data_IF_755935743102
#
_entry.id   IF_755935743102
#
_cell.length_a   1.000
_cell.length_b   1.000
_cell.length_c   1.000
_cell.angle_alpha   90.00
_cell.angle_beta   90.00
_cell.angle_gamma   90.00
#
_symmetry.space_group_name_H-M   'P 1'
#
loop_
_entity.id
_entity.type
_entity.pdbx_description
1 polymer ?
#
# COMPACT_ATOMS: atom_id res chain seq x y z
N UNK A 1 -3.92 19.58 7.02
CA UNK A 1 -5.19 18.34 6.19
C UNK A 1 -4.35 17.35 6.03
N UNK A 2 -2.95 16.70 5.93
CA UNK A 2 -2.45 15.20 5.41
C UNK A 2 -2.80 14.08 6.26
N UNK A 3 -3.35 13.09 5.21
CA UNK A 3 -3.71 11.92 6.05
C UNK A 3 -4.93 11.63 6.40
N UNK A 4 -5.94 11.63 5.62
CA UNK A 4 -7.24 11.13 5.57
C UNK A 4 -7.30 9.90 4.48
N UNK A 5 -6.40 9.31 3.31
CA UNK A 5 -6.21 8.56 2.59
C UNK A 5 -4.62 7.90 2.98
N UNK A 6 -5.11 6.65 2.22
CA UNK A 6 -3.77 5.46 2.21
C UNK A 6 -4.15 4.98 0.81
N UNK A 7 -3.05 5.05 -0.16
CA UNK A 7 -2.88 4.62 -1.11
C UNK A 7 -2.34 3.07 -1.40
N UNK A 8 -2.74 2.05 -2.20
CA UNK A 8 -2.02 1.05 -2.73
C UNK A 8 -1.25 0.55 -4.03
N UNK A 9 -0.41 0.69 -4.33
CA UNK A 9 -0.12 0.66 -5.77
C UNK A 9 0.33 -1.31 -5.40
N UNK A 10 -0.71 -1.88 -6.52
CA UNK A 10 -0.12 -3.54 -6.84
C UNK A 10 -0.95 -4.02 -7.96
N UNK A 11 -1.28 -5.09 -8.13
CA UNK A 11 -1.68 -5.25 -9.64
C UNK A 11 -3.18 -6.36 -9.47
N UNK A 12 -4.18 -6.12 -10.43
CA UNK A 12 -5.17 -6.85 -10.77
C UNK A 12 -5.47 -8.10 -9.89
N UNK A 13 -4.50 -9.03 -9.39
CA UNK A 13 -4.91 -10.58 -8.79
C UNK A 13 -5.13 -9.96 -7.22
N UNK A 14 -4.04 -9.14 -6.81
CA UNK A 14 -4.40 -8.45 -5.87
C UNK A 14 -6.08 -8.14 -4.93
N UNK A 15 -6.08 -7.06 -6.22
CA UNK A 15 -7.14 -6.31 -6.23
C UNK A 15 -8.13 -7.42 -5.61
N UNK A 16 -8.66 -8.24 -6.94
CA UNK A 16 -9.71 -9.32 -7.22
C UNK A 16 -9.63 -9.90 -5.82
N UNK A 17 -8.27 -10.55 -5.28
CA UNK A 17 -8.56 -11.31 -4.15
C UNK A 17 -8.97 -10.13 -2.95
N UNK A 18 -8.59 -9.13 -2.96
CA UNK A 18 -8.74 -8.30 -1.71
C UNK A 18 -10.66 -8.10 -1.93
N UNK A 19 -11.16 -7.74 -3.21
CA UNK A 19 -12.59 -7.33 -3.32
C UNK A 19 -13.40 -8.61 -2.90
N UNK A 20 -12.83 -10.01 -3.50
CA UNK A 20 -13.34 -11.11 -3.39
C UNK A 20 -13.68 -11.67 -1.89
N UNK A 21 -12.42 -11.60 -1.16
CA UNK A 21 -12.41 -12.37 0.16
C UNK A 21 -12.80 -11.26 1.27
N UNK A 22 -12.83 -9.55 1.26
CA UNK A 22 -13.41 -8.65 2.11
C UNK A 22 -12.34 -8.63 3.09
N UNK A 23 -10.86 -8.64 2.41
CA UNK A 23 -9.35 -9.02 3.36
C UNK A 23 -8.79 -8.19 2.93
N UNK A 24 -7.63 -7.52 3.38
CA UNK A 24 -6.45 -7.22 3.59
C UNK A 24 -5.57 -8.87 3.82
N UNK A 25 -4.46 -8.92 3.22
CA UNK A 25 -3.52 -9.59 2.93
C UNK A 25 -2.13 -9.08 3.16
N UNK A 26 -1.66 -9.91 4.70
CA UNK A 26 -0.19 -9.12 4.93
C UNK A 26 0.87 -10.58 4.36
N UNK A 27 1.79 -10.11 3.87
CA UNK A 27 2.48 -11.26 3.32
C UNK A 27 3.68 -11.53 4.03
N UNK A 28 5.04 -12.03 3.53
CA UNK A 28 6.03 -12.06 4.30
C UNK A 28 7.01 -11.42 3.43
N UNK A 29 7.53 -10.89 4.59
CA UNK A 29 8.53 -9.04 3.54
C UNK A 29 9.98 -9.84 3.07
N UNK A 30 10.53 -11.02 3.25
CA UNK A 30 11.77 -11.30 2.78
C UNK A 30 11.53 -11.24 1.23
N UNK A 31 10.17 -11.29 0.05
CA UNK A 31 10.34 -11.31 -1.11
C UNK A 31 10.66 -9.18 -1.26
N UNK A 32 10.92 -8.34 -0.83
CA UNK A 32 11.11 -6.90 -0.69
C UNK A 32 12.09 -6.75 -1.58
N UNK A 33 12.46 -6.20 -2.24
CA UNK A 33 13.51 -5.63 -3.18
C UNK A 33 14.31 -4.83 -2.47
N UNK A 34 13.85 -3.91 -1.32
CA UNK A 34 14.90 -3.17 -0.87
C UNK A 34 15.19 -4.28 0.41
N UNK A 35 16.31 -4.87 0.60
CA UNK A 35 16.98 -6.01 1.05
C UNK A 35 17.39 -5.41 2.35
N UNK A 36 17.36 -3.87 2.68
CA UNK A 36 17.88 -3.40 4.04
C UNK A 36 16.81 -3.50 4.73
N UNK A 37 15.41 -3.44 4.48
CA UNK A 37 14.21 -3.15 4.64
C UNK A 37 13.48 -4.31 5.64
N UNK A 38 13.80 -5.61 4.65
CA UNK A 38 13.54 -6.82 4.94
C UNK A 38 14.29 -7.22 5.86
N UNK A 39 15.56 -6.80 5.25
CA UNK A 39 16.53 -7.08 6.84
C UNK A 39 16.02 -6.51 8.15
N UNK A 40 15.53 -5.40 8.47
CA UNK A 40 15.58 -4.43 9.62
C UNK A 40 13.91 -5.78 10.15
N UNK A 41 12.91 -5.94 9.45
CA UNK A 41 12.17 -7.06 10.32
C UNK A 41 12.42 -8.39 10.39
N UNK A 42 13.39 -8.85 9.40
CA UNK A 42 13.74 -9.98 10.04
C UNK A 42 14.54 -10.17 11.42
N UNK A 43 15.52 -8.67 11.74
CA UNK A 43 16.41 -7.97 13.17
C UNK A 43 14.71 -8.20 13.84
N UNK A 44 14.00 -7.59 13.25
CA UNK A 44 12.54 -7.45 14.63
C UNK A 44 12.00 -8.68 15.03
N UNK A 45 12.13 -9.64 13.86
CA UNK A 45 11.63 -10.88 14.22
C UNK A 45 12.57 -11.46 14.57
N UNK A 46 13.92 -11.76 14.83
CA UNK A 46 15.18 -12.25 15.87
C UNK A 46 15.03 -11.70 17.38
N UNK A 47 15.06 -10.49 17.12
CA UNK A 47 15.36 -9.90 18.54
C UNK A 47 14.12 -9.93 19.17
N UNK A 48 12.94 -9.93 19.14
CA UNK A 48 11.80 -10.09 20.02
C UNK A 48 10.91 -11.50 19.81
N UNK A 49 11.50 -12.51 19.50
CA UNK A 49 11.34 -14.15 19.41
C UNK A 49 10.22 -14.58 18.71
N UNK A 50 9.87 -13.62 17.85
CA UNK A 50 8.91 -14.07 16.91
C UNK A 50 8.61 -14.93 16.42
N UNK A 51 7.71 -15.85 15.84
CA UNK A 51 8.19 -17.04 14.81
C UNK A 51 7.16 -16.28 13.26
N UNK A 52 6.38 -15.10 13.67
CA UNK A 52 5.88 -14.70 12.40
C UNK A 52 5.82 -13.27 12.26
N UNK A 53 6.34 -12.39 11.24
CA UNK A 53 6.43 -11.36 11.12
C UNK A 53 5.79 -11.50 9.54
N UNK A 54 4.41 -10.21 9.32
CA UNK A 54 4.20 -10.11 8.28
C UNK A 54 3.81 -8.82 7.77
N UNK A 55 3.80 -8.12 6.85
CA UNK A 55 3.56 -6.60 6.03
C UNK A 55 2.80 -6.43 5.20
N UNK A 56 2.26 -5.38 5.48
CA UNK A 56 1.34 -4.53 4.08
C UNK A 56 1.60 -3.01 4.21
N UNK A 57 2.54 -2.93 2.63
CA UNK A 57 2.41 -1.55 3.12
C UNK A 57 1.75 -0.37 1.99
N UNK A 58 1.50 0.59 1.91
CA UNK A 58 0.66 2.01 1.70
C UNK A 58 1.70 2.91 1.38
N UNK A 59 1.05 4.18 0.87
CA UNK A 59 1.72 5.01 0.32
C UNK A 59 0.93 6.39 0.92
N UNK A 60 1.34 7.67 1.98
CA UNK A 60 0.44 8.63 2.24
C UNK A 60 0.42 9.93 1.38
N UNK A 61 1.30 9.84 0.52
CA UNK A 61 1.44 10.98 -0.48
C UNK A 61 0.28 10.44 -1.70
N UNK A 62 0.29 12.03 -2.91
CA UNK A 62 -0.65 11.72 -4.16
C UNK A 62 -0.07 10.58 -5.01
N UNK A 63 -0.40 10.67 -6.24
CA UNK A 63 -0.08 9.84 -7.11
C UNK A 63 1.12 10.24 -7.50
N UNK A 64 1.94 9.57 -7.84
CA UNK A 64 3.33 9.54 -8.59
C UNK A 64 3.70 8.71 -9.82
N UNK A 65 4.60 9.16 -10.33
CA UNK A 65 4.98 8.18 -11.43
C UNK A 65 5.96 7.17 -11.32
N UNK A 66 6.32 7.71 -9.97
CA UNK A 66 7.53 5.79 -9.41
C UNK A 66 6.78 5.34 -8.77
N UNK A 67 5.50 5.27 -7.82
CA UNK A 67 4.28 4.24 -7.57
C UNK A 67 3.99 3.41 -8.82
N UNK A 68 3.91 4.15 -9.62
CA UNK A 68 3.04 2.97 -11.07
C UNK A 68 3.68 2.00 -11.19
N UNK A 69 5.50 2.88 -11.63
CA UNK A 69 6.35 2.34 -12.76
C UNK A 69 6.94 1.10 -11.57
N UNK A 70 7.36 1.58 -10.29
CA UNK A 70 7.85 0.43 -9.38
C UNK A 70 6.84 -0.41 -8.40
N UNK A 71 5.60 0.16 -8.17
CA UNK A 71 5.13 -1.10 -7.16
C UNK A 71 3.13 -1.49 -8.46
N UNK A 72 3.74 -1.22 -9.61
CA UNK A 72 2.30 -1.45 -10.37
C UNK A 72 2.24 -1.22 -11.62
N UNK A 73 3.42 -1.94 -12.36
CA UNK A 73 3.99 -1.67 -13.84
C UNK A 73 3.07 -2.82 -14.34
N UNK A 74 3.15 -2.46 -15.68
CA UNK A 74 2.66 -3.00 -16.41
C UNK A 74 1.06 -3.22 -16.73
N UNK A 75 0.59 -3.48 -17.41
CA UNK A 75 -0.74 -3.24 -17.90
C UNK A 75 -1.73 -4.04 -17.13
N UNK A 76 -1.35 -4.39 -15.82
CA UNK A 76 -2.00 -4.70 -14.93
C UNK A 76 -2.07 -4.03 -13.46
N UNK A 77 -1.31 -2.91 -13.28
CA UNK A 77 -1.21 -2.27 -12.59
C UNK A 77 -2.23 -1.99 -11.70
N UNK A 78 -2.52 -1.41 -10.69
CA UNK A 78 -3.95 -0.72 -10.33
C UNK A 78 -3.69 -0.32 -8.56
N UNK A 79 -4.11 1.04 -8.23
CA UNK A 79 -4.05 1.91 -7.08
C UNK A 79 -5.35 1.48 -6.59
N UNK A 80 -5.01 1.29 -5.14
CA UNK A 80 -6.31 1.20 -4.59
C UNK A 80 -6.29 2.15 -3.41
N UNK A 81 -7.27 3.49 -3.31
CA UNK A 81 -7.36 4.48 -2.24
C UNK A 81 -8.24 3.79 -1.37
N UNK A 82 -7.62 4.19 0.09
CA UNK A 82 -8.29 3.44 1.17
C UNK A 82 -8.68 4.83 2.02
N UNK A 83 -9.83 5.20 2.48
CA UNK A 83 -10.43 5.77 3.65
C UNK A 83 -9.15 5.09 5.01
N UNK A 84 -8.60 6.05 5.51
CA UNK A 84 -7.17 5.61 6.58
C UNK A 84 -7.95 5.12 7.73
N UNK A 85 -8.97 5.98 8.20
CA UNK A 85 -9.66 5.78 9.77
C UNK A 85 -10.63 4.72 9.28
N UNK A 86 -11.26 3.89 8.50
CA UNK A 86 -11.92 2.90 8.43
C UNK A 86 -10.65 1.38 8.14
N UNK A 87 -10.35 1.89 7.53
CA UNK A 87 -9.48 0.34 7.47
C UNK A 87 -8.22 0.75 8.92
N UNK A 88 -7.58 1.69 9.18
CA UNK A 88 -6.67 1.54 10.77
C UNK A 88 -7.75 1.10 11.70
N UNK A 89 -9.59 1.72 11.87
CA UNK A 89 -9.99 0.89 12.74
C UNK A 89 -10.22 -0.49 12.76
N UNK A 90 -10.67 -1.23 11.42
CA UNK A 90 -10.30 -2.46 11.40
C UNK A 90 -9.58 -3.55 11.56
N UNK A 91 -8.51 -2.92 11.53
CA UNK A 91 -7.33 -3.78 11.43
C UNK A 91 -6.61 -3.86 12.97
N UNK A 92 -6.97 -2.56 13.83
CA UNK A 92 -6.37 -2.39 15.04
C UNK A 92 -7.62 -3.52 15.80
N UNK A 93 -8.63 -4.08 15.55
CA UNK A 93 -9.64 -4.60 16.13
C UNK A 93 -8.37 -6.23 17.16
N UNK A 94 -7.23 -6.32 15.65
CA UNK A 94 -6.17 -7.53 16.47
C UNK A 94 -4.84 -7.05 17.03
N UNK A 95 -4.52 -7.26 18.38
CA UNK A 95 -4.00 -7.30 19.34
C UNK A 95 -2.60 -7.16 18.63
N UNK A 96 -2.35 -7.99 17.80
CA UNK A 96 -0.80 -8.59 17.22
C UNK A 96 -0.71 -7.58 16.28
N UNK A 97 -1.73 -6.92 15.41
CA UNK A 97 -1.16 -5.75 14.66
C UNK A 97 -0.77 -4.43 14.91
N UNK A 98 0.08 -3.23 14.82
CA UNK A 98 1.00 -2.64 14.78
C UNK A 98 0.56 -1.71 13.27
N UNK A 99 0.42 -0.34 13.24
CA UNK A 99 0.00 0.57 12.44
C UNK A 99 0.81 1.83 12.38
N UNK A 100 1.44 2.61 11.38
CA UNK A 100 2.29 3.22 11.75
C UNK A 100 2.99 3.63 10.50
N UNK A 101 3.40 5.30 10.25
CA UNK A 101 4.11 5.92 9.01
C UNK A 101 5.64 5.34 9.19
N UNK A 102 5.85 5.41 7.82
CA UNK A 102 7.61 4.92 8.45
C UNK A 102 8.40 6.33 8.38
N UNK A 103 9.67 5.90 9.21
CA UNK A 103 10.51 7.03 9.82
C UNK A 103 11.79 6.63 9.06
N UNK A 104 12.14 7.91 7.59
CA UNK A 104 12.85 7.82 7.12
C UNK A 104 13.96 8.85 7.40
N UNK A 105 15.66 8.07 7.30
CA UNK A 105 16.69 8.69 8.36
C UNK A 105 17.54 8.23 7.36
N UNK A 106 18.93 9.43 7.60
CA UNK A 106 20.41 9.61 6.97
C UNK A 106 21.19 8.67 8.31
N UNK A 107 22.17 7.96 7.48
CA UNK A 107 23.32 7.47 8.41
C UNK A 107 23.52 8.40 9.58
N UNK A 108 23.97 9.75 9.38
CA UNK A 108 24.53 10.44 9.86
C UNK A 108 23.14 10.72 11.45
N UNK A 109 22.09 10.72 10.89
CA UNK A 109 20.65 11.08 12.33
C UNK A 109 20.63 9.41 12.43
N UNK A 110 20.85 8.28 12.11
CA UNK A 110 20.74 7.03 12.45
C UNK A 110 22.04 6.39 13.59
N UNK A 111 23.73 6.71 12.93
CA UNK A 111 24.33 6.83 14.13
C UNK A 111 24.05 7.63 15.56
N UNK A 112 23.58 8.83 15.44
CA UNK A 112 23.14 9.18 17.14
C UNK A 112 21.98 8.68 16.93
N UNK A 113 21.10 8.12 16.94
CA UNK A 113 19.75 7.79 17.34
C UNK A 113 19.68 6.32 17.82
N UNK A 114 19.50 6.23 19.27
CA UNK A 114 19.48 4.75 20.19
C UNK A 114 18.38 4.41 19.38
N UNK A 115 18.31 3.28 18.35
CA UNK A 115 17.13 2.60 17.64
C UNK A 115 16.88 1.32 18.88
N UNK A 116 15.42 1.92 18.94
CA UNK A 116 14.48 0.69 19.54
C UNK A 116 14.26 -0.16 18.77
N UNK A 117 13.96 -1.87 19.28
CA UNK A 117 14.08 -3.07 18.40
C UNK A 117 12.72 -2.85 17.60
N UNK A 118 11.09 -1.87 18.71
CA UNK A 118 10.06 -1.43 18.44
C UNK A 118 10.05 -0.79 17.28
N UNK A 119 10.64 0.01 16.93
CA UNK A 119 10.78 1.10 15.89
C UNK A 119 11.31 0.35 14.51
N UNK A 120 12.05 -0.76 14.77
CA UNK A 120 12.75 -1.33 12.94
C UNK A 120 11.72 -1.33 12.11
N UNK A 121 10.37 -2.25 11.99
CA UNK A 121 9.63 -2.07 11.52
C UNK A 121 9.07 -0.52 10.25
N UNK A 122 9.46 0.01 11.10
CA UNK A 122 8.72 1.50 10.64
C UNK A 122 9.96 2.80 10.13
N UNK A 123 11.67 2.04 10.22
CA UNK A 123 12.52 2.94 9.94
C UNK A 123 13.06 2.40 8.33
N UNK A 124 13.43 3.66 7.80
CA UNK A 124 13.74 2.91 6.23
C UNK A 124 14.67 3.89 6.40
N UNK A 125 15.73 3.87 5.16
CA UNK A 125 16.56 4.91 4.39
C UNK A 125 16.04 6.15 3.69
N UNK A 126 16.67 7.13 4.64
CA UNK A 126 16.00 8.71 3.47
C UNK A 126 15.66 8.41 2.17
N UNK A 127 17.19 7.66 1.46
CA UNK A 127 16.92 7.50 -0.34
C UNK A 127 15.61 6.83 -0.73
N UNK A 128 14.84 6.18 0.30
CA UNK A 128 13.57 5.98 -0.19
C UNK A 128 12.27 6.72 0.16
N UNK A 129 12.65 8.13 0.83
CA UNK A 129 11.23 8.94 1.24
C UNK A 129 10.27 8.91 0.60
N UNK A 130 9.96 9.35 -0.88
CA UNK A 130 9.16 9.73 -1.75
C UNK A 130 8.35 8.62 -1.70
N UNK A 131 8.53 7.47 -1.03
CA UNK A 131 7.47 6.24 -1.09
C UNK A 131 6.97 6.52 -0.13
N UNK A 132 7.03 7.70 1.14
CA UNK A 132 6.14 8.15 2.24
C UNK A 132 5.22 6.91 3.00
N UNK A 133 5.27 6.29 3.32
CA UNK A 133 5.11 4.74 3.47
C UNK A 133 4.18 4.59 4.79
N UNK A 134 2.95 3.74 4.72
CA UNK A 134 2.48 3.30 5.92
C UNK A 134 2.31 2.20 6.43
N UNK A 135 2.78 1.79 6.95
CA UNK A 135 2.70 0.04 7.43
C UNK A 135 1.87 -0.43 8.18
N UNK A 136 0.96 -1.83 7.80
CA UNK A 136 0.48 -2.39 8.77
C UNK A 136 1.29 -3.64 9.11
N UNK A 137 1.78 -3.92 10.19
CA UNK A 137 2.63 -5.15 10.82
C UNK A 137 1.86 -6.09 11.66
N UNK A 138 2.12 -7.71 11.30
CA UNK A 138 1.57 -8.22 12.50
C UNK A 138 2.71 -8.90 12.78
N UNK A 139 2.63 -9.04 14.08
CA UNK A 139 3.60 -9.82 14.29
C UNK A 139 2.73 -10.96 15.74
N UNK A 140 3.57 -11.91 15.93
CA UNK A 140 3.14 -13.55 16.38
C UNK A 140 4.64 -14.08 17.33
N UNK A 141 4.37 -14.47 18.46
CA UNK A 141 5.24 -15.22 18.96
C UNK A 141 4.66 -17.03 18.94
N UNK A 142 3.71 -17.26 19.21
CA UNK A 142 2.65 -18.27 19.35
C UNK A 142 2.68 -19.30 17.58
N UNK A 143 2.53 -18.48 16.77
CA UNK A 143 1.91 -18.67 15.54
C UNK A 143 2.84 -18.69 14.51
N UNK A 144 3.09 -19.96 13.33
CA UNK A 144 3.92 -19.82 12.33
C UNK A 144 2.36 -19.71 11.06
N UNK A 145 2.46 -18.16 10.26
CA UNK A 145 2.15 -18.28 9.12
C UNK A 145 3.52 -17.72 7.98
N UNK A 146 2.72 -17.79 6.81
CA UNK A 146 3.01 -17.38 5.63
C UNK A 146 2.09 -16.19 5.45
N UNK A 147 0.93 -16.42 5.23
CA UNK A 147 0.34 -14.91 4.68
C UNK A 147 -1.21 -15.04 6.07
N UNK A 148 -1.60 -13.97 6.39
CA UNK A 148 -2.25 -13.67 6.75
C UNK A 148 -3.52 -12.88 6.38
N UNK A 149 -4.74 -13.03 6.26
CA UNK A 149 -5.89 -12.18 5.87
C UNK A 149 -6.57 -11.45 6.94
N UNK A 150 -7.01 -10.28 6.92
CA UNK A 150 -7.62 -9.45 7.78
C UNK A 150 -8.79 -8.92 7.74
N UNK A 151 -10.21 -9.56 7.92
CA UNK A 151 -11.41 -9.07 7.38
C UNK A 151 -11.09 -7.18 7.32
N UNK A 152 -11.45 -6.43 6.23
CA UNK A 152 -12.06 -5.74 6.15
C UNK A 152 -13.66 -4.86 5.19
N UNK A 153 -14.17 -4.33 5.94
CA UNK A 153 -15.13 -4.20 5.13
C UNK A 153 -14.99 -3.00 3.40
N UNK A 154 -15.37 -3.40 2.72
CA UNK A 154 -15.24 -2.92 1.53
C UNK A 154 -15.57 -1.17 1.30
N UNK A 155 -16.24 -0.92 2.29
CA UNK A 155 -16.57 0.86 2.77
C UNK A 155 -15.08 1.40 3.26
N UNK A 156 -14.16 0.55 3.52
CA UNK A 156 -12.43 0.81 3.35
C UNK A 156 -12.22 1.74 2.17
N UNK A 157 -12.64 1.29 1.23
CA UNK A 157 -12.07 1.51 -0.26
C UNK A 157 -13.18 2.55 -0.75
N UNK A 158 -11.99 3.72 -1.04
CA UNK A 158 -12.69 5.17 -1.11
C UNK A 158 -12.77 5.13 -3.02
N UNK A 159 -11.86 4.54 -3.73
CA UNK A 159 -11.88 4.28 -5.32
C UNK A 159 -10.59 3.54 -5.74
N UNK A 160 -10.66 3.17 -6.52
CA UNK A 160 -9.33 2.45 -7.57
C UNK A 160 -9.35 2.62 -9.00
N UNK A 161 -8.03 3.48 -8.64
CA UNK A 161 -7.56 4.37 -9.95
C UNK A 161 -6.67 2.47 -10.94
N UNK A 162 -7.33 2.54 -12.32
CA UNK A 162 -6.53 1.56 -13.24
C UNK A 162 -5.43 2.61 -13.62
N UNK A 163 -4.26 1.44 -14.20
CA UNK A 163 -2.84 2.11 -14.86
C UNK A 163 -3.03 2.92 -15.98
N UNK A 164 -2.21 3.79 -16.03
CA UNK A 164 -2.49 5.07 -17.02
C UNK A 164 -2.27 4.67 -17.99
N UNK A 165 -1.38 3.77 -18.68
CA UNK A 165 -1.17 3.30 -20.09
C UNK A 165 -2.20 2.26 -20.19
N UNK A 166 -2.84 1.76 -19.40
CA UNK A 166 -4.08 0.38 -20.14
C UNK A 166 -4.76 1.20 -21.12
N UNK A 167 -4.89 0.03 -22.13
CA UNK A 167 -5.89 1.06 -23.00
C UNK A 167 -7.07 0.48 -22.74
N UNK A 168 -8.00 1.13 -23.49
CA UNK A 168 -9.31 1.62 -22.93
C UNK A 168 -10.48 0.52 -23.31
N UNK A 169 -10.10 -0.45 -23.97
CA UNK A 169 -10.92 -1.65 -24.20
C UNK A 169 -10.30 -2.87 -23.04
N UNK A 170 -9.41 -2.51 -22.07
CA UNK A 170 -9.10 -3.12 -20.89
C UNK A 170 -9.65 -2.93 -19.89
N UNK A 171 -9.68 -1.37 -19.81
CA UNK A 171 -10.08 -0.70 -18.46
C UNK A 171 -11.45 -0.27 -18.58
N UNK A 172 -12.41 -0.77 -19.77
CA UNK A 172 -13.68 -0.77 -19.85
C UNK A 172 -14.39 -2.72 -19.20
N UNK A 173 -13.60 -3.57 -19.72
CA UNK A 173 -13.94 -4.92 -19.44
C UNK A 173 -13.30 -4.92 -17.65
N UNK A 174 -12.19 -4.76 -17.45
CA UNK A 174 -11.89 -4.57 -16.09
C UNK A 174 -12.75 -3.86 -14.90
N UNK A 175 -13.18 -2.79 -15.24
CA UNK A 175 -14.34 -2.17 -14.55
C UNK A 175 -15.63 -2.90 -14.64
N UNK A 176 -16.18 -3.17 -15.58
CA UNK A 176 -17.49 -4.19 -15.40
C UNK A 176 -16.95 -5.07 -14.53
N UNK A 177 -15.85 -6.08 -14.57
CA UNK A 177 -15.66 -7.32 -13.87
C UNK A 177 -15.43 -6.99 -12.14
N UNK A 178 -14.85 -5.74 -11.92
CA UNK A 178 -14.68 -5.33 -10.94
C UNK A 178 -16.12 -5.08 -9.90
N UNK A 179 -16.91 -4.24 -11.07
CA UNK A 179 -18.48 -3.69 -10.20
C UNK A 179 -19.10 -4.51 -10.34
N UNK A 180 -18.79 -5.79 -10.83
CA UNK A 180 -19.57 -7.11 -10.98
C UNK A 180 -19.30 -7.61 -8.86
N UNK A 181 -18.33 -7.93 -8.67
CA UNK A 181 -18.41 -8.14 -7.45
C UNK A 181 -19.10 -7.81 -6.36
N UNK A 182 -19.48 -8.35 -5.92
CA UNK A 182 -20.71 -8.14 -4.73
C UNK A 182 -20.32 -7.42 -3.51
N UNK A 183 -20.60 -5.88 -3.62
CA UNK A 183 -20.86 -5.14 -2.34
C UNK A 183 -19.70 -3.77 -4.02
N UNK A 184 -19.47 -3.85 -5.10
CA UNK A 184 -18.60 -3.04 -5.24
C UNK A 184 -19.41 -2.02 -6.78
N UNK A 185 -20.56 -2.66 -6.68
CA UNK A 185 -21.11 -1.55 -7.95
C UNK A 185 -20.89 0.00 -7.40
N UNK A 186 -21.00 0.27 -6.30
CA UNK A 186 -20.77 1.93 -5.62
C UNK A 186 -19.43 2.32 -5.66
N UNK A 187 -18.59 1.41 -5.97
CA UNK A 187 -16.67 1.46 -6.08
C UNK A 187 -16.91 2.67 -7.24
N UNK A 188 -16.04 3.89 -6.77
CA UNK A 188 -15.67 4.75 -8.18
C UNK A 188 -14.20 4.11 -8.56
N UNK A 189 -14.64 3.63 -9.79
CA UNK A 189 -13.41 3.30 -10.91
C UNK A 189 -13.49 4.19 -12.02
N UNK A 190 -11.96 4.51 -11.92
CA UNK A 190 -11.35 5.58 -12.76
C UNK A 190 -9.68 4.62 -13.44
N UNK A 191 -9.67 5.39 -14.76
CA UNK A 191 -8.08 5.39 -15.33
C UNK A 191 -7.54 6.11 -14.63
N UNK A 192 -6.24 6.35 -14.70
CA UNK A 192 -5.70 7.29 -13.91
C UNK A 192 -5.19 8.42 -15.28
N UNK A 193 -4.75 9.43 -14.99
CA UNK A 193 -4.51 10.36 -16.21
C UNK A 193 -3.23 11.19 -15.51
N UNK A 194 -2.71 10.86 -14.85
CA UNK A 194 -1.32 10.91 -14.67
C UNK A 194 -0.31 11.37 -15.51
N UNK A 195 -0.24 10.83 -16.88
CA UNK A 195 0.60 10.81 -18.04
C UNK A 195 -0.03 11.54 -18.85
N UNK A 196 -1.58 11.76 -19.12
CA UNK A 196 -2.28 12.77 -19.94
C UNK A 196 -3.73 12.96 -19.29
N UNK A 197 -3.11 14.14 -19.06
CA UNK A 197 -4.62 15.16 -18.41
C UNK A 197 -4.71 16.45 -19.51
N UNK A 198 -6.15 16.04 -19.79
CA UNK A 198 -6.98 17.00 -20.73
C UNK A 198 -6.93 18.17 -19.88
N UNK A 199 -7.31 18.37 -18.76
CA UNK A 199 -6.72 19.49 -17.76
C UNK A 199 -5.67 20.10 -17.91
N UNK A 200 -4.90 19.61 -17.55
CA UNK A 200 -3.48 20.19 -17.51
C UNK A 200 -3.58 20.64 -19.10
N UNK A 201 -3.61 19.96 -20.56
CA UNK A 201 -2.84 20.58 -21.76
C UNK A 201 -4.12 22.05 -21.82
N UNK A 202 -5.16 21.84 -21.71
CA UNK A 202 -6.10 22.48 -21.54
C UNK A 202 -5.66 24.44 -21.52
N UNK A 203 -5.09 24.26 -20.01
CA UNK A 203 -4.69 25.45 -19.32
C UNK A 203 -3.42 26.12 -20.00
N UNK A 204 -2.47 25.03 -20.08
CA UNK A 204 -1.55 25.24 -21.30
C UNK A 204 -1.92 25.80 -22.43
N UNK A 205 -2.61 25.04 -22.90
CA UNK A 205 -3.20 25.89 -24.30
C UNK A 205 -3.61 27.22 -24.30
N UNK A 206 -4.30 27.67 -23.09
CA UNK A 206 -4.81 29.24 -22.56
C UNK A 206 -3.76 29.96 -22.20
N UNK A 207 -2.34 29.53 -22.63
CA UNK A 207 -1.62 31.33 -22.50
C UNK A 207 -1.23 32.00 -23.33
N UNK A 208 -1.19 33.25 -22.58
CA UNK A 208 -1.12 34.16 -23.48
C UNK A 208 0.34 35.20 -23.59
#
# INVERSE_FOLDING_TARGET
MKDKLLKRYTNVPALLYLLKNRAITLLDPSSWDDRNDSYFLSLYKEKLKLKTVLALCFTEVGETYHHWRVFADGSSGVCITFRRDVLVNAVKKHTEIKTGSVQYVTFARLNKMALRIKSLPFIKRYGFQDESEFRIIYSSKQTIYSTRDIPVSLDCIEKISLNPWMPKPFFDSLKETIQAVDGCKHIKIIRSNLIDSAKWKKIGSSAK
#
